data_IF_168627426064
#
_entry.id   IF_168627426064
#
_cell.length_a   1.000
_cell.length_b   1.000
_cell.length_c   1.000
_cell.angle_alpha   90.00
_cell.angle_beta   90.00
_cell.angle_gamma   90.00
#
_symmetry.space_group_name_H-M   'P 1'
#
loop_
_entity.id
_entity.type
_entity.pdbx_description
1 polymer ?
#
# COMPACT_ATOMS: atom_id res chain seq x y z
N UNK A 1 5.46 9.31 -11.79
CA UNK A 1 5.86 7.74 -10.44
C UNK A 1 7.26 7.77 -10.12
N UNK A 2 7.43 7.15 -8.90
CA UNK A 2 8.97 7.08 -8.28
C UNK A 2 9.06 5.20 -8.35
N UNK A 3 9.94 4.99 -8.57
CA UNK A 3 10.69 3.76 -8.20
C UNK A 3 10.46 3.09 -6.94
N UNK A 4 10.20 1.90 -6.83
CA UNK A 4 10.77 1.49 -5.40
C UNK A 4 11.44 1.47 -4.38
N UNK A 5 12.47 0.77 -5.30
CA UNK A 5 13.80 1.39 -4.89
C UNK A 5 14.02 2.52 -4.26
N UNK A 6 13.83 3.58 -4.69
CA UNK A 6 13.98 4.49 -4.37
C UNK A 6 12.88 5.64 -3.27
N UNK A 7 12.39 4.91 -2.83
CA UNK A 7 11.39 5.19 -1.36
C UNK A 7 12.15 5.04 -0.50
N UNK A 8 11.51 6.15 0.33
CA UNK A 8 12.40 6.54 1.69
C UNK A 8 11.46 6.64 2.95
N UNK A 9 11.61 6.65 3.98
CA UNK A 9 10.73 6.82 4.59
C UNK A 9 10.38 8.64 5.03
N UNK A 10 11.31 9.39 4.55
CA UNK A 10 10.72 10.74 4.06
C UNK A 10 10.46 11.19 3.33
N UNK A 11 9.91 10.44 2.23
CA UNK A 11 8.79 10.12 1.09
C UNK A 11 7.70 10.33 1.59
N UNK A 12 6.98 11.83 0.68
CA UNK A 12 5.68 12.43 1.22
C UNK A 12 5.39 12.27 -0.23
N UNK A 13 4.04 12.32 -0.74
CA UNK A 13 3.32 12.50 -1.66
C UNK A 13 3.27 11.33 -2.93
N UNK A 14 3.88 10.18 -2.67
CA UNK A 14 4.41 9.33 -3.42
C UNK A 14 3.15 8.96 -4.64
N UNK A 15 3.68 8.64 -5.72
CA UNK A 15 2.77 8.12 -6.96
C UNK A 15 3.77 6.96 -6.81
N UNK A 16 3.21 5.83 -6.88
CA UNK A 16 3.99 4.53 -8.03
C UNK A 16 2.90 3.55 -8.28
N UNK A 17 3.42 2.45 -9.31
CA UNK A 17 2.58 1.88 -10.25
C UNK A 17 3.65 0.65 -9.89
N UNK A 18 2.87 -0.25 -9.78
CA UNK A 18 3.36 -1.58 -9.06
C UNK A 18 2.76 -2.93 -9.33
N UNK A 19 2.43 -4.09 -9.35
CA UNK A 19 1.80 -5.14 -9.57
C UNK A 19 2.18 -5.69 -8.29
N UNK A 20 0.73 -5.96 -7.68
CA UNK A 20 0.38 -7.05 -6.55
C UNK A 20 1.34 -8.49 -6.44
N UNK A 21 1.85 -9.05 -5.55
CA UNK A 21 2.36 -10.36 -5.79
C UNK A 21 1.61 -10.72 -4.69
N UNK A 22 1.37 -10.28 -3.44
CA UNK A 22 0.06 -11.22 -2.39
C UNK A 22 -0.50 -10.13 -2.01
N UNK A 23 -1.51 -10.58 -1.29
CA UNK A 23 -2.36 -10.11 0.06
C UNK A 23 -2.94 -10.64 1.17
N UNK A 24 -2.18 -10.56 2.17
CA UNK A 24 -1.95 -10.99 3.45
C UNK A 24 -3.70 -10.91 4.02
N UNK A 25 -3.82 -11.85 4.80
CA UNK A 25 -4.63 -12.35 5.59
C UNK A 25 -5.28 -11.08 6.15
N UNK A 26 -6.68 -10.64 6.47
CA UNK A 26 -7.34 -9.29 6.72
C UNK A 26 -7.54 -9.07 8.61
N UNK A 27 -6.53 -8.43 8.94
CA UNK A 27 -6.64 -8.42 10.33
C UNK A 27 -7.78 -7.24 11.14
N UNK A 28 -8.21 -7.99 12.04
CA UNK A 28 -8.99 -6.37 12.74
C UNK A 28 -7.83 -5.83 14.00
N UNK A 29 -7.91 -4.14 14.00
CA UNK A 29 -7.43 -3.31 14.61
C UNK A 29 -8.15 -2.00 15.38
N UNK A 30 -7.99 -2.18 16.30
CA UNK A 30 -8.96 -1.58 17.21
C UNK A 30 -7.78 0.02 17.37
N UNK A 31 -9.06 0.89 16.55
CA UNK A 31 -8.42 2.17 16.30
C UNK A 31 -9.52 3.06 17.15
N UNK A 32 -9.08 4.69 16.96
CA UNK A 32 -9.59 5.51 18.06
C UNK A 32 -11.33 5.53 17.95
N UNK A 33 -11.55 5.31 16.45
CA UNK A 33 -12.57 5.43 15.97
C UNK A 33 -13.53 4.18 15.43
N UNK A 34 -12.64 3.04 16.67
CA UNK A 34 -13.90 1.80 16.71
C UNK A 34 -12.61 0.91 15.82
N UNK A 35 -13.17 -0.46 16.17
CA UNK A 35 -12.10 -1.49 15.29
C UNK A 35 -12.23 -1.40 13.37
N UNK A 36 -10.73 -1.57 13.12
CA UNK A 36 -10.84 -1.45 11.38
C UNK A 36 -10.07 -2.66 10.94
N UNK A 37 -11.14 -3.11 9.60
CA UNK A 37 -10.19 -4.07 8.87
C UNK A 37 -9.11 -3.71 8.29
N UNK A 38 -7.98 -4.34 8.40
CA UNK A 38 -6.22 -4.19 7.75
C UNK A 38 -5.65 -5.32 7.49
N UNK A 39 -5.38 -5.05 5.86
CA UNK A 39 -4.58 -6.40 5.70
C UNK A 39 -2.99 -5.71 4.66
N UNK A 40 -2.10 -6.25 4.60
CA UNK A 40 -0.60 -5.99 4.29
C UNK A 40 -0.81 -6.74 2.83
N UNK A 41 -0.28 -5.85 1.95
CA UNK A 41 0.01 -6.04 0.26
C UNK A 41 1.26 -6.53 -0.19
N UNK A 42 2.00 -7.34 -0.72
CA UNK A 42 3.25 -6.99 -1.53
C UNK A 42 2.81 -6.50 -2.71
N UNK A 43 3.86 -5.32 -3.27
CA UNK A 43 3.71 -4.47 -4.21
C UNK A 43 4.88 -5.11 -4.90
N UNK A 44 5.44 -4.79 -6.16
CA UNK A 44 6.52 -4.87 -6.89
C UNK A 44 6.34 -4.52 -8.01
N UNK A 45 7.68 -3.83 -8.33
CA UNK A 45 8.38 -3.27 -9.53
C UNK A 45 9.23 -3.78 -10.38
N UNK A 46 9.87 -2.94 -11.30
CA UNK A 46 10.93 -3.14 -12.05
C UNK A 46 12.43 -3.48 -11.07
N UNK A 47 12.31 -2.52 -9.57
CA UNK A 47 13.48 -1.94 -9.01
C UNK A 47 13.27 -2.68 -7.63
N UNK A 48 12.45 -3.16 -7.30
CA UNK A 48 12.16 -3.68 -5.83
C UNK A 48 11.00 -4.02 -5.31
N UNK A 49 10.18 -4.35 -4.18
CA UNK A 49 9.07 -4.52 -3.28
C UNK A 49 9.13 -4.16 -2.53
N UNK A 50 7.82 -3.46 -1.78
CA UNK A 50 7.19 -2.95 -0.77
C UNK A 50 5.87 -3.29 -0.54
N UNK A 51 5.62 -2.94 1.37
CA UNK A 51 4.70 -3.32 1.64
C UNK A 51 3.65 -2.12 1.63
N UNK A 52 2.07 -2.74 1.22
CA UNK A 52 1.33 -1.80 1.05
C UNK A 52 -0.22 -2.18 1.93
N UNK A 53 -0.29 -0.88 2.57
CA UNK A 53 -0.70 -1.13 4.03
C UNK A 53 -2.68 -0.99 3.27
N UNK A 54 -3.80 -1.76 2.95
CA UNK A 54 -4.88 -1.91 2.82
C UNK A 54 -5.98 -1.90 4.01
N UNK A 55 -6.96 -0.70 4.00
CA UNK A 55 -7.82 -0.22 4.92
C UNK A 55 -9.58 -0.74 4.17
N UNK A 56 -9.75 -1.81 4.95
CA UNK A 56 -11.66 -1.65 4.89
C UNK A 56 -12.04 -1.90 3.23
N UNK A 57 -12.55 -1.34 3.04
CA UNK A 57 -12.72 -1.88 1.21
C UNK A 57 -11.80 -2.18 0.64
N UNK A 58 -10.03 -1.31 0.30
CA UNK A 58 -9.29 -1.49 -0.39
C UNK A 58 -8.44 -2.84 -0.34
N UNK A 59 -9.22 -3.87 0.63
CA UNK A 59 -8.69 -5.15 0.77
C UNK A 59 -9.49 -6.17 0.02
N UNK A 60 -10.89 -5.62 -0.12
CA UNK A 60 -11.58 -6.30 -0.98
C UNK A 60 -11.93 -6.09 -2.25
N UNK A 61 -11.14 -5.15 -2.98
CA UNK A 61 -10.50 -4.33 -4.32
C UNK A 61 -9.45 -4.57 -4.83
N UNK A 62 -8.48 -5.11 -3.93
CA UNK A 62 -7.21 -5.32 -4.07
C UNK A 62 -6.83 -6.84 -4.47
N UNK A 63 -6.41 -7.53 -5.61
CA UNK A 63 -6.12 -8.49 -5.53
C UNK A 63 -4.71 -9.20 -6.40
N UNK A 64 -4.12 -10.26 -5.74
CA UNK A 64 -2.83 -11.00 -6.40
C UNK A 64 -2.91 -10.59 -8.06
N UNK A 65 -1.60 -10.76 -8.83
CA UNK A 65 -1.73 -10.35 -9.82
C UNK A 65 -2.24 -9.20 -10.42
N UNK A 66 -2.79 -8.16 -10.07
CA UNK A 66 -2.96 -7.20 -10.35
C UNK A 66 -2.23 -6.25 -10.55
N UNK A 67 -2.46 -5.14 -11.06
CA UNK A 67 -1.60 -3.71 -11.10
C UNK A 67 -2.31 -2.77 -10.72
N UNK A 68 -1.71 -1.80 -10.31
CA UNK A 68 -1.63 -0.76 -8.74
C UNK A 68 -1.26 0.58 -9.45
N UNK A 69 -2.17 1.36 -9.77
CA UNK A 69 -1.61 2.58 -9.36
C UNK A 69 -1.87 3.50 -8.40
N UNK A 70 -1.12 4.40 -7.74
CA UNK A 70 -1.26 4.85 -6.28
C UNK A 70 -0.63 6.20 -6.06
N UNK A 71 -1.36 7.09 -5.97
CA UNK A 71 -0.78 8.59 -6.23
C UNK A 71 -1.35 9.08 -4.49
N UNK A 72 -0.60 9.90 -4.08
CA UNK A 72 -1.06 10.72 -3.03
C UNK A 72 -0.44 9.92 -1.62
N UNK A 73 0.09 9.00 -1.50
CA UNK A 73 0.72 7.76 -0.69
C UNK A 73 1.60 8.53 0.17
N UNK A 74 2.22 8.10 1.32
CA UNK A 74 2.95 8.00 2.41
C UNK A 74 3.63 7.20 3.01
N UNK A 75 5.05 7.22 3.16
CA UNK A 75 6.18 6.20 3.58
C UNK A 75 6.14 5.87 5.19
N UNK A 76 5.85 5.00 5.93
CA UNK A 76 6.17 4.80 7.03
C UNK A 76 7.03 3.50 7.46
N UNK A 77 7.74 3.35 8.54
CA UNK A 77 8.43 2.13 8.80
C UNK A 77 7.70 1.48 10.27
N UNK A 78 6.71 0.61 9.88
CA UNK A 78 6.36 -0.06 10.82
C UNK A 78 7.30 -1.80 10.96
N UNK A 79 7.61 -2.07 12.14
CA UNK A 79 8.28 -3.11 12.33
C UNK A 79 9.53 -3.83 11.91
N UNK A 80 10.22 -2.74 11.12
CA UNK A 80 11.36 -2.30 10.45
C UNK A 80 10.93 -2.97 9.07
N UNK A 81 10.15 -2.65 8.49
CA UNK A 81 9.23 -2.70 7.44
C UNK A 81 8.82 -1.47 6.71
N UNK A 82 9.38 -1.01 5.36
CA UNK A 82 9.23 0.02 4.70
C UNK A 82 7.25 -0.21 4.12
N UNK A 83 6.84 0.76 4.64
CA UNK A 83 5.34 0.63 3.47
C UNK A 83 4.46 1.75 3.44
N UNK A 84 4.06 1.55 2.19
CA UNK A 84 2.92 2.70 1.69
C UNK A 84 1.91 2.84 2.31
N UNK A 85 1.60 3.91 2.88
CA UNK A 85 0.29 3.93 3.35
C UNK A 85 -0.43 5.14 2.37
N UNK A 86 -1.80 4.73 2.24
CA UNK A 86 -2.77 6.01 1.87
C UNK A 86 -3.13 6.70 2.44
N UNK A 87 -2.70 8.68 1.78
CA UNK A 87 -3.37 9.71 2.95
C UNK A 87 -5.04 9.83 2.31
N UNK A 88 -5.71 10.84 3.28
CA UNK A 88 -6.86 10.83 3.28
C UNK A 88 -7.44 11.36 1.28
N UNK A 89 -5.98 12.03 0.95
CA UNK A 89 -6.39 12.62 -0.64
C UNK A 89 -6.13 11.69 -1.31
N UNK A 90 -5.41 10.60 -1.19
CA UNK A 90 -4.81 9.43 -2.02
C UNK A 90 -5.69 8.75 -2.73
N UNK A 91 -5.22 8.36 -4.52
CA UNK A 91 -6.10 7.46 -5.09
C UNK A 91 -5.37 5.95 -5.08
N UNK A 92 -6.39 4.90 -5.08
CA UNK A 92 -5.72 3.47 -5.44
C UNK A 92 -6.69 2.99 -6.67
N UNK A 93 -5.74 3.23 -8.12
CA UNK A 93 -6.61 2.60 -8.95
C UNK A 93 -6.36 0.86 -9.14
N UNK A 94 -6.78 0.11 -9.59
CA UNK A 94 -6.51 -1.07 -10.14
C UNK A 94 -6.39 -1.08 -11.53
N UNK A 95 -5.16 -1.24 -12.23
CA UNK A 95 -5.66 -1.17 -14.07
C UNK A 95 -5.35 -2.03 -14.29
N UNK A 96 -5.48 -2.30 -15.70
CA UNK A 96 -5.76 -3.78 -16.44
C UNK A 96 -4.23 -4.53 -17.02
#
# INVERSE_FOLDING_TARGET
MVKISDITVDSKDVEVEASVVEVGEPRTVNTRFGPKRVATAIIEDDTGRINLSLWEDQIDTVSAAKKLKIAGAYVTEWSNNMQINLSKQATLEVVE
#
